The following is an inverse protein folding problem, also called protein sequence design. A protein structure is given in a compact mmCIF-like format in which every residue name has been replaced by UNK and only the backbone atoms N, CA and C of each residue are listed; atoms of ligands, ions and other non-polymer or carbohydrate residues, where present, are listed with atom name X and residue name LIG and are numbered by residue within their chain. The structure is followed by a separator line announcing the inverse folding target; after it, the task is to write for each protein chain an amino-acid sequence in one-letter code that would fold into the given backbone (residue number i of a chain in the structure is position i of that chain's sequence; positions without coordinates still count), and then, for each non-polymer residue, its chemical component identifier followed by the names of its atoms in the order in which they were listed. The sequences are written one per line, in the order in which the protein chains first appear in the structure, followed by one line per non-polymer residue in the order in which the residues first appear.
data_IF_065566338893
#
_entry.id   IF_065566338893
#
_cell.length_a   1.000
_cell.length_b   1.000
_cell.length_c   1.000
_cell.angle_alpha   90.00
_cell.angle_beta   90.00
_cell.angle_gamma   90.00
#
_symmetry.space_group_name_H-M   'P 1'
#
loop_
_entity.id
_entity.type
_entity.pdbx_description
1 polymer ?
#
# COMPACT_ATOMS: atom_id res chain seq x y z
N UNK A 1 24.83 49.50 -10.90
CA UNK A 1 25.55 49.22 -13.00
C UNK A 1 24.23 47.94 -12.62
N UNK A 2 23.42 48.51 -13.56
CA UNK A 2 22.34 46.85 -14.42
C UNK A 2 23.21 47.22 -15.69
N UNK A 3 23.31 46.24 -16.79
CA UNK A 3 22.03 45.72 -17.31
C UNK A 3 21.88 44.65 -17.77
N UNK A 4 20.97 44.54 -18.15
CA UNK A 4 19.84 44.49 -19.55
C UNK A 4 19.15 42.91 -19.24
N UNK A 5 17.66 43.09 -20.16
CA UNK A 5 17.23 42.01 -20.53
C UNK A 5 16.99 41.76 -21.28
N UNK A 6 16.60 40.51 -22.17
CA UNK A 6 16.30 40.36 -23.38
C UNK A 6 15.00 39.13 -23.03
N UNK A 7 14.38 39.56 -23.67
CA UNK A 7 12.95 38.14 -23.72
C UNK A 7 13.11 37.58 -25.12
N UNK A 8 13.23 35.98 -24.24
CA UNK A 8 12.97 35.35 -25.77
C UNK A 8 11.19 34.77 -26.28
N UNK A 9 10.81 35.69 -27.10
CA UNK A 9 9.62 35.39 -27.69
C UNK A 9 9.67 34.00 -28.32
N UNK A 10 8.62 32.99 -27.83
CA UNK A 10 8.81 31.78 -29.14
C UNK A 10 7.26 31.74 -29.85
N UNK A 11 7.95 32.65 -31.19
CA UNK A 11 6.31 32.21 -31.93
C UNK A 11 6.22 30.97 -32.49
N UNK A 12 5.35 29.99 -32.16
CA UNK A 12 4.73 28.69 -32.68
C UNK A 12 3.95 29.19 -33.99
N UNK A 13 4.88 28.50 -35.22
CA UNK A 13 4.17 28.60 -36.59
C UNK A 13 3.41 27.97 -36.50
N UNK A 14 2.29 27.74 -36.84
CA UNK A 14 1.25 26.89 -37.13
C UNK A 14 1.22 27.10 -38.76
N UNK A 15 2.17 25.91 -39.49
CA UNK A 15 2.13 25.75 -40.87
C UNK A 15 0.91 24.91 -41.30
N UNK A 16 -0.27 25.87 -42.39
CA UNK A 16 -1.45 25.05 -42.69
C UNK A 16 -1.08 25.16 -44.23
N UNK A 17 -0.50 23.56 -44.07
CA UNK A 17 -0.22 23.33 -45.88
C UNK A 17 -2.04 22.66 -46.15
N UNK A 18 -2.03 24.24 -46.95
CA UNK A 18 -3.28 23.94 -48.11
C UNK A 18 -2.77 22.86 -49.51
N UNK A 19 -2.93 22.23 -49.53
CA UNK A 19 -2.70 21.44 -50.86
C UNK A 19 -3.82 21.66 -51.07
N UNK A 20 -4.17 22.22 -52.12
CA UNK A 20 -5.14 22.21 -53.22
C UNK A 20 -5.14 21.31 -54.08
N UNK A 21 -6.28 20.56 -53.88
CA UNK A 21 -6.57 19.34 -54.60
C UNK A 21 -6.96 20.22 -55.94
N UNK A 22 -6.13 20.10 -57.12
CA UNK A 22 -7.12 19.73 -58.34
C UNK A 22 -8.14 19.13 -58.84
N UNK A 23 -9.64 19.06 -58.43
CA UNK A 23 -10.00 17.88 -59.07
C UNK A 23 -10.11 18.25 -60.91
N UNK A 24 -9.35 16.99 -61.13
CA UNK A 24 -9.83 16.86 -62.23
C UNK A 24 -10.59 15.76 -62.51
N UNK A 25 -11.84 16.36 -63.03
CA UNK A 25 -13.06 15.98 -63.79
C UNK A 25 -12.58 14.43 -64.46
N UNK A 26 -12.43 13.20 -63.73
CA UNK A 26 -12.33 12.22 -64.79
C UNK A 26 -13.77 11.72 -64.82
N UNK A 27 -14.25 10.89 -65.74
CA UNK A 27 -15.74 10.55 -65.64
C UNK A 27 -15.96 9.44 -64.92
N UNK A 28 -16.37 9.46 -63.76
CA UNK A 28 -17.14 8.32 -63.04
C UNK A 28 -17.37 7.12 -63.28
N UNK A 29 -16.62 6.09 -64.12
CA UNK A 29 -16.83 4.61 -64.15
C UNK A 29 -17.46 4.67 -63.31
N UNK A 30 -18.98 4.09 -63.31
CA UNK A 30 -19.83 3.60 -62.08
C UNK A 30 -19.24 1.87 -61.85
N UNK A 31 -18.48 1.88 -60.94
CA UNK A 31 -17.87 0.40 -60.47
C UNK A 31 -18.73 -0.77 -61.07
N UNK A 32 -18.40 -1.48 -61.58
CA UNK A 32 -19.66 -2.56 -62.18
C UNK A 32 -19.96 -3.31 -61.23
N UNK A 33 -20.82 -4.02 -61.10
CA UNK A 33 -21.81 -5.29 -59.59
C UNK A 33 -20.38 -6.28 -59.42
N UNK A 34 -19.27 -6.29 -60.31
CA UNK A 34 -18.64 -7.54 -59.86
C UNK A 34 -17.69 -6.97 -59.07
N UNK A 35 -17.31 -5.68 -59.46
CA UNK A 35 -16.14 -4.70 -58.93
C UNK A 35 -17.08 -4.87 -57.23
N UNK A 36 -18.08 -4.57 -57.28
CA UNK A 36 -18.77 -3.94 -55.99
C UNK A 36 -18.33 -5.35 -54.88
N UNK A 37 -19.24 -6.36 -56.02
CA UNK A 37 -19.32 -7.62 -55.36
C UNK A 37 -17.58 -8.01 -54.15
N UNK A 38 -16.81 -7.87 -55.43
CA UNK A 38 -15.01 -8.34 -54.71
C UNK A 38 -15.27 -7.93 -53.99
N UNK A 39 -15.23 -6.19 -53.83
CA UNK A 39 -14.85 -5.14 -52.26
C UNK A 39 -15.98 -5.60 -51.11
N UNK A 40 -17.20 -6.32 -51.25
CA UNK A 40 -17.62 -6.66 -50.31
C UNK A 40 -17.18 -7.89 -49.55
N UNK A 41 -17.04 -8.95 -50.49
CA UNK A 41 -16.59 -10.10 -50.41
C UNK A 41 -15.57 -9.85 -49.74
N UNK A 42 -14.33 -8.76 -49.71
CA UNK A 42 -13.04 -8.51 -49.36
C UNK A 42 -13.62 -8.05 -48.10
N UNK A 43 -14.31 -6.90 -48.01
CA UNK A 43 -14.79 -6.04 -46.52
C UNK A 43 -15.35 -7.66 -45.43
N UNK A 44 -16.33 -8.25 -46.12
CA UNK A 44 -17.18 -9.28 -44.91
C UNK A 44 -15.68 -10.43 -45.05
N UNK A 45 -14.37 -10.72 -45.76
CA UNK A 45 -13.66 -11.77 -44.96
C UNK A 45 -12.66 -11.28 -44.13
N UNK A 46 -12.49 -9.77 -44.45
CA UNK A 46 -11.72 -8.89 -43.23
C UNK A 46 -12.44 -8.89 -42.20
N UNK A 47 -13.66 -8.56 -42.04
CA UNK A 47 -14.88 -8.59 -41.13
C UNK A 47 -14.60 -9.74 -39.96
N UNK A 48 -14.95 -10.94 -41.17
CA UNK A 48 -14.49 -12.48 -40.86
C UNK A 48 -13.81 -12.72 -39.80
N UNK A 49 -12.23 -12.16 -40.56
CA UNK A 49 -10.88 -12.28 -40.03
C UNK A 49 -10.70 -12.00 -38.59
N UNK A 50 -11.51 -10.51 -38.86
CA UNK A 50 -11.13 -9.85 -37.00
C UNK A 50 -12.16 -10.64 -36.17
N UNK A 51 -13.11 -11.06 -36.69
CA UNK A 51 -14.34 -11.78 -35.74
C UNK A 51 -13.63 -13.08 -35.48
N UNK A 52 -13.19 -13.29 -36.54
CA UNK A 52 -11.89 -15.47 -35.54
C UNK A 52 -11.13 -14.62 -34.78
N UNK A 53 -10.45 -13.92 -34.81
CA UNK A 53 -9.44 -12.98 -33.95
C UNK A 53 -9.70 -12.70 -32.69
N UNK A 54 -10.90 -12.15 -32.84
CA UNK A 54 -11.80 -12.27 -31.47
C UNK A 54 -12.33 -13.65 -31.07
N UNK A 55 -12.99 -14.17 -31.41
CA UNK A 55 -12.89 -15.48 -30.96
C UNK A 55 -12.22 -16.38 -30.49
N UNK A 56 -10.66 -16.20 -31.04
CA UNK A 56 -9.71 -17.12 -30.37
C UNK A 56 -9.06 -16.50 -29.11
N UNK A 57 -10.32 -16.20 -27.72
CA UNK A 57 -9.96 -16.05 -26.47
C UNK A 57 -9.68 -14.63 -26.32
N UNK A 58 -10.52 -14.12 -25.62
CA UNK A 58 -10.65 -12.93 -24.89
C UNK A 58 -8.68 -12.30 -24.87
N UNK A 59 -8.43 -11.28 -25.68
CA UNK A 59 -6.84 -11.05 -25.45
C UNK A 59 -7.55 -9.89 -24.56
N UNK A 60 -8.40 -9.53 -24.12
CA UNK A 60 -8.47 -8.23 -22.77
C UNK A 60 -9.81 -8.20 -22.13
N UNK A 61 -9.97 -8.18 -21.19
CA UNK A 61 -11.05 -8.15 -20.11
C UNK A 61 -11.44 -7.53 -18.84
N UNK A 62 -11.97 -8.02 -18.48
CA UNK A 62 -12.20 -7.93 -16.53
C UNK A 62 -12.86 -8.83 -15.88
N UNK A 63 -11.79 -9.56 -15.06
CA UNK A 63 -11.61 -10.18 -14.32
C UNK A 63 -11.27 -9.97 -12.40
N UNK A 64 -12.55 -9.10 -12.19
CA UNK A 64 -12.02 -8.19 -10.85
C UNK A 64 -10.34 -6.80 -11.41
N UNK A 65 -9.90 -7.41 -12.04
CA UNK A 65 -9.37 -6.42 -12.72
C UNK A 65 -9.16 -6.23 -14.34
N UNK A 66 -8.90 -4.94 -14.41
CA UNK A 66 -8.96 -5.09 -16.09
C UNK A 66 -7.63 -5.91 -16.74
N UNK A 67 -7.78 -6.76 -17.96
CA UNK A 67 -6.69 -7.38 -18.26
C UNK A 67 -6.33 -7.58 -19.99
N UNK A 68 -4.92 -7.77 -20.06
CA UNK A 68 -4.68 -8.57 -21.29
C UNK A 68 -3.88 -9.57 -21.77
N UNK A 69 -4.60 -10.39 -21.88
CA UNK A 69 -4.04 -12.35 -22.17
C UNK A 69 -4.13 -12.92 -23.67
N UNK A 70 -2.54 -13.48 -23.46
CA UNK A 70 -2.45 -14.78 -24.93
C UNK A 70 -2.88 -15.37 -25.16
N UNK A 71 -3.70 -15.78 -26.46
CA UNK A 71 -4.93 -16.51 -26.28
C UNK A 71 -4.62 -18.34 -25.76
N UNK A 72 -3.07 -18.30 -25.92
CA UNK A 72 -2.72 -19.57 -24.95
C UNK A 72 -2.59 -19.68 -23.30
N UNK A 73 -2.70 -18.18 -22.86
CA UNK A 73 -2.78 -18.45 -21.63
C UNK A 73 -1.67 -18.66 -20.98
N UNK A 74 -0.38 -18.26 -21.75
CA UNK A 74 0.88 -17.89 -21.12
C UNK A 74 1.37 -16.53 -21.19
N UNK A 75 0.60 -15.93 -20.87
CA UNK A 75 0.99 -14.40 -21.11
C UNK A 75 -0.13 -13.54 -20.24
N UNK A 76 -0.27 -12.88 -19.06
CA UNK A 76 -1.48 -11.97 -18.41
C UNK A 76 -0.97 -10.72 -18.08
N UNK A 77 -1.07 -9.77 -18.32
CA UNK A 77 -1.29 -8.77 -17.26
C UNK A 77 -1.93 -8.30 -17.04
N UNK A 78 -2.34 -7.53 -15.74
CA UNK A 78 -3.75 -7.02 -14.86
C UNK A 78 -3.05 -5.47 -14.74
N UNK A 79 -4.04 -4.82 -14.70
CA UNK A 79 -3.86 -3.63 -14.48
C UNK A 79 -4.90 -3.25 -13.41
N UNK A 80 -3.99 -2.79 -12.49
CA UNK A 80 -5.07 -2.06 -11.19
C UNK A 80 -4.67 -0.66 -10.76
N UNK A 81 -5.93 0.15 -9.89
CA UNK A 81 -4.91 1.05 -9.29
C UNK A 81 -6.01 1.12 -8.10
N UNK A 82 -6.07 2.32 -7.49
CA UNK A 82 -6.17 2.70 -5.88
C UNK A 82 -6.05 4.17 -5.86
N UNK A 83 -7.16 4.86 -5.72
CA UNK A 83 -7.77 6.09 -5.45
C UNK A 83 -8.02 6.25 -3.72
N UNK A 84 -7.25 6.81 -2.52
CA UNK A 84 -7.95 7.61 -1.54
C UNK A 84 -7.75 8.61 -1.43
N UNK A 85 -9.22 9.79 -0.99
CA UNK A 85 -9.39 10.79 -1.13
C UNK A 85 -9.90 10.92 0.03
N UNK A 86 -9.31 12.53 0.54
CA UNK A 86 -10.25 12.56 1.74
C UNK A 86 -10.52 14.00 2.25
N UNK A 87 -11.31 14.17 3.64
CA UNK A 87 -11.17 15.43 3.83
C UNK A 87 -10.48 15.09 5.54
N UNK A 88 -10.01 16.28 6.05
CA UNK A 88 -8.96 16.08 7.85
C UNK A 88 -9.87 16.94 7.93
N UNK A 89 -10.42 16.82 9.36
CA UNK A 89 -10.63 18.48 10.46
C UNK A 89 -9.34 17.61 11.58
N UNK A 90 -8.89 18.11 11.99
CA UNK A 90 -7.60 18.23 13.23
C UNK A 90 -8.04 19.73 13.82
N UNK A 91 -7.70 18.90 15.31
CA UNK A 91 -8.30 19.80 16.44
C UNK A 91 -7.31 19.84 17.20
N UNK A 92 -6.90 21.02 17.89
CA UNK A 92 -5.65 20.94 19.20
C UNK A 92 -5.89 21.62 20.15
N UNK A 93 -5.38 21.39 21.18
CA UNK A 93 -5.65 22.99 22.39
C UNK A 93 -3.76 23.27 22.14
N UNK A 94 -4.02 24.36 22.48
CA UNK A 94 -2.48 25.24 22.78
C UNK A 94 -1.50 24.19 21.73
N UNK A 95 -2.22 23.98 20.31
CA UNK A 95 -1.07 23.49 19.40
C UNK A 95 -0.05 24.42 18.62
N UNK A 96 1.45 23.22 19.22
CA UNK A 96 2.98 24.05 18.74
C UNK A 96 3.30 23.59 17.50
N UNK A 97 4.35 24.39 16.65
CA UNK A 97 5.08 23.44 15.92
C UNK A 97 6.52 23.21 16.32
N UNK A 98 7.14 22.40 15.14
CA UNK A 98 8.58 22.40 15.57
C UNK A 98 9.67 23.40 15.73
N UNK A 99 9.57 24.53 16.19
CA UNK A 99 9.98 25.76 16.50
C UNK A 99 9.58 26.37 17.96
N UNK A 100 8.53 25.84 18.31
CA UNK A 100 7.25 25.89 19.54
C UNK A 100 7.10 26.79 19.18
N UNK A 101 6.60 27.71 17.60
CA UNK A 101 5.51 28.82 17.88
C UNK A 101 3.70 28.04 17.55
N UNK A 102 3.34 29.15 18.60
CA UNK A 102 2.24 28.47 18.38
C UNK A 102 1.01 28.49 17.18
N UNK A 103 0.66 27.35 16.76
CA UNK A 103 -0.51 26.91 15.48
C UNK A 103 -1.93 27.15 15.90
N UNK A 104 -2.50 27.23 14.59
CA UNK A 104 -3.71 27.58 15.08
C UNK A 104 -4.47 26.23 15.83
N UNK A 105 -5.63 26.57 16.39
CA UNK A 105 -6.54 24.93 17.48
C UNK A 105 -6.92 24.01 16.24
N UNK A 106 -7.51 24.36 14.97
CA UNK A 106 -8.50 23.85 14.38
C UNK A 106 -8.07 24.48 12.61
N UNK A 107 -7.52 22.76 12.13
CA UNK A 107 -6.53 23.05 11.04
C UNK A 107 -7.73 22.00 10.14
N UNK A 108 -8.73 22.53 9.32
CA UNK A 108 -8.94 21.40 7.95
C UNK A 108 -8.43 21.54 6.58
N UNK A 109 -8.64 20.64 6.47
CA UNK A 109 -8.15 20.14 4.68
C UNK A 109 -8.47 19.02 3.86
N UNK A 110 -8.27 19.34 2.92
CA UNK A 110 -8.50 17.75 1.68
C UNK A 110 -7.61 17.26 1.56
N UNK A 111 -7.18 15.77 0.98
CA UNK A 111 -5.70 15.25 0.73
C UNK A 111 -6.29 14.38 -0.26
N UNK A 112 -5.42 13.96 -0.72
CA UNK A 112 -5.08 12.69 -1.98
C UNK A 112 -4.11 12.00 -1.46
N UNK A 113 -5.36 10.98 -0.47
CA UNK A 113 -3.99 9.75 0.28
C UNK A 113 -3.16 9.12 -0.36
N UNK A 114 -3.44 8.69 -1.58
CA UNK A 114 -2.75 7.26 -1.94
C UNK A 114 -3.30 7.65 -3.21
N UNK A 115 -2.55 7.86 -4.41
CA UNK A 115 -2.66 6.98 -5.84
C UNK A 115 -2.13 6.59 -5.96
N UNK A 116 -2.51 4.85 -6.67
CA UNK A 116 -1.48 3.89 -6.42
C UNK A 116 -1.84 3.17 -8.15
N UNK A 117 -0.94 3.10 -8.71
CA UNK A 117 -1.10 2.25 -10.39
C UNK A 117 -0.09 0.75 -10.11
N UNK A 118 -0.66 -0.52 -10.00
CA UNK A 118 -0.23 -1.96 -10.36
C UNK A 118 -0.32 -2.15 -11.28
N UNK A 119 0.77 -3.18 -11.85
CA UNK A 119 1.13 -4.42 -13.08
C UNK A 119 0.88 -5.41 -12.68
N UNK A 120 0.46 -6.62 -12.65
CA UNK A 120 1.01 -8.21 -12.16
C UNK A 120 0.18 -8.72 -13.57
N UNK A 121 0.52 -9.83 -13.43
CA UNK A 121 0.81 -11.02 -14.11
C UNK A 121 1.57 -12.57 -14.24
N UNK A 122 1.79 -12.98 -15.41
CA UNK A 122 2.67 -14.19 -14.99
C UNK A 122 2.79 -14.08 -16.81
N UNK A 123 4.19 -15.17 -17.46
CA UNK A 123 5.06 -14.85 -18.51
C UNK A 123 5.47 -16.20 -18.47
N UNK A 124 5.63 -17.07 -19.82
CA UNK A 124 5.80 -18.08 -20.16
C UNK A 124 4.63 -19.29 -19.50
N UNK A 125 4.88 -19.51 -18.50
CA UNK A 125 3.91 -20.45 -17.25
C UNK A 125 3.40 -19.18 -16.41
N UNK A 126 2.06 -19.80 -16.14
CA UNK A 126 1.26 -19.01 -15.04
C UNK A 126 2.06 -19.02 -13.65
N UNK A 127 2.54 -20.07 -13.24
CA UNK A 127 3.79 -20.45 -11.90
C UNK A 127 4.62 -19.17 -11.94
N UNK A 128 5.34 -18.34 -13.06
CA UNK A 128 6.64 -17.45 -13.31
C UNK A 128 5.59 -16.42 -12.81
N UNK A 129 5.38 -15.55 -12.03
CA UNK A 129 4.47 -14.14 -11.84
C UNK A 129 4.90 -13.05 -11.57
N UNK A 130 4.31 -11.79 -11.78
CA UNK A 130 5.51 -10.68 -11.65
C UNK A 130 4.35 -9.77 -11.01
N UNK A 131 4.85 -8.52 -10.32
CA UNK A 131 3.90 -7.40 -9.46
C UNK A 131 5.13 -6.34 -9.69
N UNK A 132 4.74 -5.15 -10.52
CA UNK A 132 5.02 -3.63 -10.00
C UNK A 132 4.46 -3.22 -9.85
N UNK A 133 4.14 -2.39 -8.55
CA UNK A 133 3.44 -1.21 -8.26
C UNK A 133 4.19 -0.04 -7.49
N UNK A 134 3.52 1.28 -7.90
CA UNK A 134 3.51 2.13 -7.17
C UNK A 134 2.59 2.95 -7.38
N UNK A 135 3.43 4.21 -5.96
CA UNK A 135 2.55 5.33 -5.58
C UNK A 135 2.87 6.46 -5.82
N UNK A 136 1.97 8.10 -6.55
CA UNK A 136 2.09 9.27 -6.38
C UNK A 136 2.55 9.58 -5.01
N UNK A 137 3.74 10.09 -5.04
CA UNK A 137 3.64 11.17 -3.54
C UNK A 137 2.64 11.86 -3.12
N UNK A 138 2.03 12.12 -1.70
CA UNK A 138 1.34 13.15 -2.25
C UNK A 138 1.48 14.46 -1.76
N UNK A 139 2.74 15.41 -0.92
CA UNK A 139 3.34 15.87 -0.91
C UNK A 139 3.86 16.54 -2.50
N UNK A 140 4.55 16.02 -3.31
CA UNK A 140 4.86 16.35 -4.57
C UNK A 140 4.33 15.84 -5.55
N UNK A 141 3.62 14.51 -6.05
CA UNK A 141 3.10 14.40 -6.96
C UNK A 141 4.41 13.08 -8.01
N UNK A 142 5.33 12.95 -7.64
CA UNK A 142 6.69 11.94 -7.81
C UNK A 142 5.98 10.69 -7.60
N UNK A 143 6.54 10.17 -9.01
CA UNK A 143 5.94 8.76 -8.72
C UNK A 143 7.21 7.81 -7.92
N UNK A 144 6.66 7.25 -6.83
CA UNK A 144 7.54 6.09 -6.04
C UNK A 144 7.67 4.84 -6.73
N UNK A 145 8.32 3.69 -6.18
CA UNK A 145 7.93 2.66 -6.91
C UNK A 145 7.93 1.89 -5.27
N UNK A 146 6.72 1.40 -5.34
CA UNK A 146 6.43 0.48 -3.84
C UNK A 146 6.92 -1.29 -4.28
N UNK A 147 6.50 -1.74 -4.74
CA UNK A 147 6.92 -3.38 -5.45
C UNK A 147 7.30 -3.40 -6.37
N UNK A 148 8.25 -4.44 -6.69
CA UNK A 148 8.93 -4.69 -8.14
C UNK A 148 10.07 -6.10 -7.34
N UNK A 149 8.61 -7.56 -8.26
CA UNK A 149 9.26 -8.05 -7.47
C UNK A 149 8.37 -9.40 -8.62
N UNK A 150 9.10 -10.62 -8.68
CA UNK A 150 9.15 -11.87 -9.44
C UNK A 150 9.30 -12.66 -8.61
N UNK A 151 7.64 -13.97 -8.94
CA UNK A 151 8.45 -15.08 -8.40
C UNK A 151 7.86 -16.55 -8.90
N UNK A 152 7.97 -17.99 -8.63
CA UNK A 152 7.71 -18.98 -8.86
C UNK A 152 6.62 -19.81 -7.89
N UNK A 153 5.76 -19.86 -8.01
CA UNK A 153 5.31 -21.32 -7.51
C UNK A 153 5.26 -22.59 -8.03
N UNK A 154 5.75 -23.58 -7.55
CA UNK A 154 5.83 -24.95 -6.97
C UNK A 154 4.72 -25.60 -7.14
N UNK A 155 4.48 -26.74 -7.45
CA UNK A 155 2.88 -27.22 -7.63
C UNK A 155 2.96 -28.05 -6.16
N UNK A 156 3.92 -28.00 -5.10
CA UNK A 156 4.07 -28.83 -3.72
C UNK A 156 4.05 -28.02 -2.89
N UNK A 157 3.39 -26.73 -2.89
CA UNK A 157 3.16 -25.69 -1.55
C UNK A 157 4.10 -24.51 -1.53
N UNK A 158 5.48 -24.67 -2.33
CA UNK A 158 6.44 -23.82 -1.99
C UNK A 158 6.08 -22.78 -3.27
N UNK A 159 7.05 -21.13 -2.74
CA UNK A 159 6.90 -20.41 -3.30
C UNK A 159 8.60 -19.62 -3.45
N UNK A 160 8.97 -19.15 -4.36
CA UNK A 160 9.84 -18.31 -4.33
C UNK A 160 10.22 -16.77 -4.96
N UNK A 161 10.21 -15.94 -3.99
CA UNK A 161 9.66 -14.56 -5.22
C UNK A 161 11.29 -13.71 -4.59
N UNK A 162 11.93 -12.82 -5.05
CA UNK A 162 13.00 -12.18 -5.73
C UNK A 162 12.34 -10.70 -5.91
N UNK A 163 12.70 -9.67 -5.34
CA UNK A 163 12.54 -8.11 -6.12
C UNK A 163 12.56 -7.11 -4.79
N UNK A 164 11.92 -6.10 -4.67
CA UNK A 164 11.17 -5.34 -3.63
C UNK A 164 9.86 -5.56 -3.11
N UNK A 165 9.58 -6.15 -1.91
CA UNK A 165 8.64 -6.00 -1.28
C UNK A 165 8.17 -6.20 -0.24
N UNK A 166 7.13 -5.97 0.92
CA UNK A 166 7.13 -5.56 2.12
C UNK A 166 7.85 -7.36 2.90
N UNK A 167 8.23 -7.21 3.89
CA UNK A 167 8.82 -8.41 4.60
C UNK A 167 7.72 -9.13 5.31
N UNK A 168 7.63 -10.30 5.50
CA UNK A 168 6.73 -10.91 6.34
C UNK A 168 7.15 -10.95 7.66
N UNK A 169 6.47 -9.60 8.09
CA UNK A 169 6.67 -9.68 9.49
C UNK A 169 4.66 -9.10 10.41
N UNK A 170 4.70 -7.51 10.10
CA UNK A 170 3.65 -7.48 10.49
C UNK A 170 2.53 -7.35 10.03
N UNK A 171 0.99 -8.61 10.65
CA UNK A 171 0.53 -8.64 9.70
C UNK A 171 -0.39 -7.37 9.38
N UNK A 172 -0.47 -6.35 10.00
CA UNK A 172 -1.54 -5.37 9.74
C UNK A 172 -0.84 -4.36 8.23
N UNK A 173 0.51 -4.30 8.23
CA UNK A 173 1.53 -4.30 7.27
C UNK A 173 0.91 -5.03 5.91
N UNK A 174 1.53 -6.22 5.99
CA UNK A 174 0.93 -6.76 5.25
C UNK A 174 0.12 -6.70 4.50
N UNK A 175 -1.71 -6.61 5.10
CA UNK A 175 -2.89 -5.95 5.08
C UNK A 175 -2.47 -5.00 4.22
N UNK A 176 -3.35 -4.85 2.85
CA UNK A 176 -3.33 -4.04 2.04
C UNK A 176 -4.09 -2.79 2.75
N UNK A 177 -3.40 -1.70 2.09
CA UNK A 177 -4.00 -0.21 2.80
C UNK A 177 -5.16 0.04 2.29
N UNK A 178 -5.97 -0.71 1.01
CA UNK A 178 -7.39 -0.74 0.57
C UNK A 178 -7.92 -1.53 1.95
N UNK A 179 -7.86 -2.31 2.52
CA UNK A 179 -8.68 -3.52 3.05
C UNK A 179 -8.10 -3.08 4.67
N UNK A 180 -8.04 -1.92 5.35
CA UNK A 180 -8.14 -1.66 6.99
C UNK A 180 -9.54 -1.03 7.28
N UNK A 181 -9.76 -1.56 8.19
CA UNK A 181 -10.99 -1.08 8.81
C UNK A 181 -10.79 0.42 9.09
N UNK A 182 -9.82 1.28 9.35
CA UNK A 182 -9.77 2.52 9.96
C UNK A 182 -9.10 3.32 8.50
N UNK A 183 -9.13 4.32 8.27
CA UNK A 183 -9.17 5.09 7.11
C UNK A 183 -7.42 5.16 7.14
N UNK A 184 -6.72 4.66 7.93
CA UNK A 184 -5.07 4.42 8.11
C UNK A 184 -4.92 3.26 9.35
N UNK A 185 -3.77 2.77 8.77
CA UNK A 185 -3.29 1.83 10.28
C UNK A 185 -3.05 2.05 11.69
N UNK A 186 -2.66 1.65 12.26
CA UNK A 186 -2.56 1.70 14.15
C UNK A 186 -1.28 2.87 13.96
N UNK A 187 -0.89 3.62 14.79
CA UNK A 187 0.36 4.14 15.06
C UNK A 187 1.32 3.47 15.37
N UNK A 188 1.03 2.09 15.89
CA UNK A 188 1.64 0.67 16.38
C UNK A 188 2.55 0.49 14.92
N UNK A 189 1.48 0.03 14.04
CA UNK A 189 2.13 -0.13 12.71
C UNK A 189 3.21 0.74 11.71
N UNK A 190 2.69 1.99 12.24
CA UNK A 190 3.44 3.38 11.90
C UNK A 190 4.89 3.38 12.21
N UNK A 191 4.99 3.14 13.66
CA UNK A 191 6.55 2.79 14.43
C UNK A 191 6.84 1.82 14.08
N UNK A 192 6.74 0.47 13.99
CA UNK A 192 7.13 -0.82 14.06
C UNK A 192 7.03 -2.00 12.65
N UNK A 193 6.68 -0.78 11.82
CA UNK A 193 6.58 -1.97 10.45
C UNK A 193 7.99 -1.94 9.71
N UNK A 194 8.44 -2.82 9.16
CA UNK A 194 9.46 -2.94 8.34
C UNK A 194 9.04 -2.39 6.74
N UNK A 195 7.94 -1.91 6.51
CA UNK A 195 7.51 -1.39 5.29
C UNK A 195 8.17 -2.36 3.84
N UNK A 196 8.92 -1.75 3.13
CA UNK A 196 9.66 -2.62 1.54
C UNK A 196 11.10 -2.79 1.84
N UNK A 197 11.86 -4.06 1.32
CA UNK A 197 12.88 -4.52 1.24
C UNK A 197 13.44 -5.01 0.12
N UNK A 198 14.30 -4.55 -0.72
CA UNK A 198 14.94 -5.71 -1.51
C UNK A 198 15.68 -7.03 -0.98
N UNK A 199 15.03 -8.23 -1.07
CA UNK A 199 15.16 -9.68 -0.58
C UNK A 199 14.73 -10.68 -1.76
N UNK A 200 15.40 -11.49 -1.10
CA UNK A 200 14.67 -12.75 -1.78
C UNK A 200 13.70 -13.77 -0.20
N UNK A 201 12.53 -13.88 -0.99
CA UNK A 201 11.47 -15.22 -0.03
C UNK A 201 11.53 -16.19 -0.56
N UNK A 202 11.73 -17.24 0.73
CA UNK A 202 11.14 -18.56 0.12
C UNK A 202 9.65 -18.60 1.00
N UNK A 203 8.74 -19.35 0.95
CA UNK A 203 7.86 -19.77 1.58
C UNK A 203 7.11 -21.15 1.04
N UNK A 204 5.98 -21.53 2.29
CA UNK A 204 5.87 -22.81 2.23
C UNK A 204 4.05 -22.62 2.70
N UNK A 205 2.85 -23.10 1.83
CA UNK A 205 1.99 -23.08 2.18
C UNK A 205 0.71 -24.03 2.34
N UNK A 206 0.44 -24.48 3.10
CA UNK A 206 -0.90 -26.30 3.27
C UNK A 206 -2.58 -25.35 3.88
N UNK A 207 -2.97 -26.12 3.47
CA UNK A 207 -4.59 -25.81 4.16
C UNK A 207 -4.40 -25.24 5.66
N UNK A 208 -3.78 -25.98 6.46
CA UNK A 208 -4.14 -25.60 8.16
C UNK A 208 -2.44 -24.56 8.55
N UNK A 209 -1.16 -23.96 7.72
CA UNK A 209 -0.37 -23.61 7.85
C UNK A 209 0.48 -23.32 7.42
N UNK A 210 1.04 -21.81 7.18
CA UNK A 210 1.98 -21.56 6.42
C UNK A 210 3.53 -20.46 6.91
N UNK A 211 4.20 -20.48 6.31
CA UNK A 211 5.87 -20.02 6.69
C UNK A 211 6.29 -19.46 5.81
N UNK A 212 6.99 -18.41 6.00
CA UNK A 212 7.91 -17.04 5.19
C UNK A 212 9.13 -17.14 5.81
N UNK A 213 10.10 -17.45 5.07
CA UNK A 213 11.92 -16.55 5.19
C UNK A 213 12.08 -15.77 4.24
N UNK A 214 12.54 -14.65 5.13
CA UNK A 214 13.24 -13.91 3.82
C UNK A 214 14.85 -13.25 4.57
N UNK A 215 15.71 -13.01 3.48
CA UNK A 215 16.79 -12.35 3.10
C UNK A 215 16.73 -11.43 2.58
N UNK A 216 17.32 -10.06 3.43
CA UNK A 216 16.76 -8.91 3.23
C UNK A 216 18.12 -7.81 3.16
N UNK A 217 17.82 -6.78 2.55
CA UNK A 217 18.84 -5.19 3.35
C UNK A 217 18.29 -4.57 4.64
N UNK A 218 17.76 -5.27 5.28
CA UNK A 218 17.05 -4.58 6.45
C UNK A 218 15.74 -3.98 6.52
N UNK A 219 14.84 -3.35 7.50
CA UNK A 219 13.91 -2.45 7.11
C UNK A 219 13.69 -1.31 6.71
N UNK A 220 12.94 -0.45 5.44
CA UNK A 220 12.92 0.74 5.13
C UNK A 220 13.95 0.34 4.01
N UNK A 221 14.83 -0.45 3.59
CA UNK A 221 15.59 -0.89 2.72
C UNK A 221 14.46 -0.45 0.86
N UNK A 222 13.90 -0.17 0.84
CA UNK A 222 13.36 0.43 -0.58
C UNK A 222 13.73 1.53 -1.24
N UNK A 223 13.77 0.92 -2.46
CA UNK A 223 14.49 2.02 -3.81
C UNK A 223 15.97 2.51 -3.16
N UNK A 224 16.54 2.07 -2.38
CA UNK A 224 17.94 1.84 -2.12
C UNK A 224 18.89 0.66 -3.00
N UNK A 225 20.20 2.18 -3.12
CA UNK A 225 21.35 1.48 -3.49
C UNK A 225 21.80 0.10 -2.71
N UNK A 226 22.78 -0.91 -3.37
CA UNK A 226 23.58 -2.46 -2.82
C UNK A 226 24.14 -1.57 -1.53
N UNK A 227 24.92 -0.73 -1.47
CA UNK A 227 25.99 0.30 -0.89
C UNK A 227 25.34 1.12 0.07
N UNK A 228 24.14 1.63 -0.33
CA UNK A 228 23.26 2.36 0.77
C UNK A 228 22.32 1.45 1.81
N UNK A 229 22.42 0.60 1.53
CA UNK A 229 21.24 0.03 2.53
C UNK A 229 21.65 -0.19 3.76
N UNK A 230 20.32 0.45 4.81
CA UNK A 230 20.23 0.04 6.31
C UNK A 230 20.97 -0.74 7.23
N UNK A 231 21.19 -2.10 6.78
CA UNK A 231 21.73 -3.30 7.57
C UNK A 231 22.73 -3.90 6.07
N UNK A 232 23.80 -4.13 6.57
CA UNK A 232 24.65 -5.08 6.06
C UNK A 232 24.06 -6.39 5.63
N UNK A 233 22.89 -6.90 6.20
CA UNK A 233 22.03 -8.13 6.16
C UNK A 233 21.02 -8.18 6.95
N UNK A 234 19.90 -8.93 6.82
CA UNK A 234 19.02 -9.15 7.52
C UNK A 234 17.92 -10.02 7.46
N UNK A 235 16.91 -11.35 8.67
CA UNK A 235 16.45 -12.38 7.92
C UNK A 235 15.28 -11.96 8.60
N UNK A 236 14.02 -12.25 8.14
CA UNK A 236 12.85 -12.22 8.89
C UNK A 236 12.06 -13.45 8.63
N UNK A 237 11.55 -13.94 9.60
CA UNK A 237 10.59 -15.16 9.40
C UNK A 237 9.52 -14.63 10.11
N UNK A 238 8.39 -15.61 9.66
CA UNK A 238 6.80 -15.75 10.03
C UNK A 238 6.08 -17.13 9.81
N UNK A 239 5.37 -17.56 10.93
CA UNK A 239 4.38 -18.53 10.75
C UNK A 239 3.54 -18.33 11.24
N UNK A 240 1.90 -18.86 10.41
CA UNK A 240 1.07 -18.98 10.79
C UNK A 240 0.09 -20.02 10.37
N UNK A 241 -0.76 -19.83 11.34
CA UNK A 241 -1.87 -21.33 11.65
C UNK A 241 -3.04 -20.78 11.84
N UNK A 242 -3.98 -22.03 10.69
CA UNK A 242 -5.05 -21.51 10.53
C UNK A 242 -6.01 -22.46 11.14
N UNK A 243 -6.53 -22.30 12.66
CA UNK A 243 -7.69 -22.98 13.14
C UNK A 243 -8.87 -23.35 12.57
N UNK A 244 -9.44 -22.06 11.83
CA UNK A 244 -10.77 -22.32 11.18
C UNK A 244 -11.01 -21.22 10.08
N UNK A 245 -11.58 -21.59 9.02
CA UNK A 245 -11.79 -20.45 7.79
C UNK A 245 -10.81 -21.20 6.93
N UNK A 246 -10.33 -20.14 5.96
CA UNK A 246 -9.45 -19.86 5.01
C UNK A 246 -8.26 -18.85 4.56
N UNK A 247 -7.34 -19.61 3.64
CA UNK A 247 -6.46 -18.11 3.85
C UNK A 247 -7.18 -16.74 3.30
N UNK A 248 -7.80 -17.05 1.82
CA UNK A 248 -8.82 -16.16 1.44
C UNK A 248 -9.60 -15.08 2.87
N UNK A 249 -10.09 -15.86 3.11
CA UNK A 249 -10.86 -15.01 4.90
C UNK A 249 -9.83 -13.90 5.27
N UNK A 250 -8.92 -14.48 5.26
CA UNK A 250 -7.71 -13.22 6.26
C UNK A 250 -6.98 -12.24 5.43
N UNK A 251 -7.60 -11.73 4.01
CA UNK A 251 -7.07 -10.85 3.35
C UNK A 251 -7.41 -9.35 3.58
N UNK A 252 -8.08 -9.60 4.42
CA UNK A 252 -8.60 -8.11 5.27
C UNK A 252 -8.46 -8.43 6.67
N UNK A 253 -9.37 -7.22 7.29
CA UNK A 253 -10.01 -7.13 8.71
C UNK A 253 -11.31 -7.26 8.94
N UNK A 254 -12.62 -7.48 7.55
CA UNK A 254 -13.73 -7.82 8.10
C UNK A 254 -13.99 -8.76 7.51
N UNK A 255 -15.33 -9.07 8.00
CA UNK A 255 -15.97 -10.37 7.91
C UNK A 255 -17.59 -9.46 8.04
N UNK A 256 -18.22 -10.08 6.72
CA UNK A 256 -19.03 -9.74 6.35
C UNK A 256 -20.71 -10.55 6.88
N UNK A 257 -21.49 -10.30 6.98
CA UNK A 257 -23.40 -11.14 7.38
C UNK A 257 -22.81 -12.23 6.06
N UNK A 258 -23.29 -13.33 7.15
CA UNK A 258 -22.83 -15.03 6.10
C UNK A 258 -21.64 -15.46 6.08
N UNK A 259 -20.57 -14.46 6.64
CA UNK A 259 -19.08 -14.95 6.83
C UNK A 259 -19.28 -16.50 7.61
N UNK A 260 -17.96 -17.55 7.14
CA UNK A 260 -17.64 -18.64 7.84
C UNK A 260 -17.03 -18.03 8.97
N UNK A 261 -16.93 -19.16 10.28
CA UNK A 261 -15.49 -18.72 11.48
C UNK A 261 -14.41 -19.32 10.71
N UNK A 262 -13.27 -18.01 11.26
CA UNK A 262 -11.99 -17.93 10.87
C UNK A 262 -11.46 -17.79 12.14
N UNK A 263 -10.25 -18.23 12.26
CA UNK A 263 -9.20 -18.39 13.61
C UNK A 263 -8.25 -18.69 13.03
N UNK A 264 -7.27 -17.19 13.00
CA UNK A 264 -5.95 -17.25 12.91
C UNK A 264 -4.71 -16.78 13.45
N UNK A 265 -3.82 -17.53 13.83
CA UNK A 265 -2.41 -17.08 14.83
C UNK A 265 -0.86 -16.41 13.90
N UNK A 266 -0.64 -15.53 13.87
CA UNK A 266 0.87 -15.45 13.59
C UNK A 266 1.54 -14.88 14.47
N UNK A 267 2.88 -15.42 13.91
CA UNK A 267 4.34 -15.19 14.74
C UNK A 267 4.93 -15.04 14.07
N UNK A 268 6.21 -14.16 14.02
CA UNK A 268 7.23 -13.47 13.14
C UNK A 268 8.28 -13.02 14.54
N UNK A 269 9.79 -13.07 13.38
CA UNK A 269 10.96 -12.45 14.25
C UNK A 269 11.56 -12.02 12.86
N UNK A 270 12.41 -11.25 13.11
CA UNK A 270 13.08 -10.30 12.64
C UNK A 270 14.67 -9.97 13.32
N UNK A 271 15.82 -10.21 12.72
CA UNK A 271 17.05 -9.77 12.75
C UNK A 271 17.63 -9.33 11.96
N UNK A 272 18.22 -7.98 11.88
CA UNK A 272 19.38 -7.17 11.26
C UNK A 272 20.72 -6.70 11.63
N UNK A 273 21.69 -6.71 11.22
CA UNK A 273 22.74 -6.97 11.12
C UNK A 273 23.00 -5.04 11.01
N UNK A 274 23.41 -4.26 11.95
CA UNK A 274 23.86 -2.96 11.73
C UNK A 274 25.09 -2.57 11.04
N UNK A 275 25.27 -1.59 9.97
CA UNK A 275 26.09 -1.45 9.19
C UNK A 275 27.30 -0.53 9.68
N UNK A 276 28.35 -1.23 10.06
CA UNK A 276 29.19 -0.23 10.46
C UNK A 276 29.90 0.91 9.21
N UNK A 277 29.87 2.00 9.60
CA UNK A 277 30.29 3.29 8.91
C UNK A 277 31.54 3.51 9.19
N UNK A 278 32.94 3.81 8.56
CA UNK A 278 34.06 4.48 9.34
C UNK A 278 34.08 5.89 9.47
N UNK A 279 33.73 5.93 11.25
CA UNK A 279 33.74 7.37 11.43
C UNK A 279 32.39 7.90 12.05
N UNK A 280 31.50 6.35 11.96
CA UNK A 280 30.13 7.02 12.83
C UNK A 280 29.62 5.96 13.98
N UNK A 281 29.05 6.25 14.45
CA UNK A 281 28.57 5.38 15.86
C UNK A 281 28.37 4.15 15.32
N UNK A 282 28.23 2.85 15.81
CA UNK A 282 27.90 2.07 15.50
C UNK A 282 26.68 2.01 14.60
N UNK A 283 26.04 1.21 14.12
CA UNK A 283 24.91 1.06 13.74
C UNK A 283 24.34 -0.29 14.79
N UNK A 284 23.11 0.22 15.19
CA UNK A 284 22.99 -1.36 15.82
C UNK A 284 22.31 -2.12 15.69
N UNK A 285 22.89 -3.77 15.89
CA UNK A 285 21.53 -4.54 15.86
C UNK A 285 20.34 -4.47 16.17
N UNK A 286 19.76 -4.50 15.24
CA UNK A 286 17.99 -4.84 15.50
C UNK A 286 17.55 -6.16 16.21
N UNK A 287 16.48 -6.63 16.49
CA UNK A 287 15.85 -7.97 16.57
C UNK A 287 14.06 -7.20 17.38
N UNK A 288 13.51 -7.67 15.84
CA UNK A 288 12.34 -7.88 16.63
C UNK A 288 11.20 -8.77 16.35
N UNK A 289 10.25 -9.09 17.25
CA UNK A 289 9.11 -9.64 17.23
C UNK A 289 8.10 -9.42 17.23
N UNK A 290 7.01 -10.23 16.94
CA UNK A 290 5.45 -9.88 16.57
C UNK A 290 4.74 -11.57 17.39
N UNK A 291 3.34 -11.41 17.87
CA UNK A 291 2.50 -12.13 17.97
C UNK A 291 0.86 -11.55 17.62
N UNK A 292 0.49 -12.26 16.79
CA UNK A 292 -0.73 -11.37 16.16
C UNK A 292 -1.80 -12.80 16.33
N UNK A 293 -3.28 -12.25 15.97
CA UNK A 293 -4.64 -13.40 16.35
C UNK A 293 -5.38 -12.43 15.42
N UNK A 294 -6.24 -13.23 14.36
CA UNK A 294 -7.50 -12.78 13.59
C UNK A 294 -8.25 -13.91 14.16
N UNK A 295 -9.73 -13.37 14.29
CA UNK A 295 -11.18 -13.91 15.02
C UNK A 295 -12.15 -13.35 13.60
N UNK A 296 -12.63 -14.24 12.65
CA UNK A 296 -13.63 -13.64 12.16
C UNK A 296 -14.94 -14.77 12.40
N UNK A 297 -16.37 -13.90 11.99
CA UNK A 297 -17.23 -14.64 12.04
C UNK A 297 -18.65 -13.56 11.39
N UNK A 298 -19.97 -14.28 11.57
CA UNK A 298 -21.17 -13.91 10.67
C UNK A 298 -21.11 -12.68 10.95
N UNK A 299 -20.71 -11.49 10.29
CA UNK A 299 -20.64 -10.41 10.66
C UNK A 299 -19.82 -9.23 11.24
N UNK A 300 -18.97 -10.00 12.17
CA UNK A 300 -17.95 -9.21 13.00
C UNK A 300 -16.42 -10.33 13.05
N UNK A 301 -15.48 -9.05 13.25
CA UNK A 301 -13.84 -9.52 12.89
C UNK A 301 -13.35 -8.60 14.12
N UNK A 302 -12.13 -9.86 14.61
CA UNK A 302 -11.13 -8.70 15.83
C UNK A 302 -10.19 -9.64 15.65
N UNK A 303 -9.34 -8.42 15.70
CA UNK A 303 -7.75 -8.41 15.47
C UNK A 303 -6.76 -8.13 16.83
N UNK A 304 -5.47 -8.29 17.24
CA UNK A 304 -4.80 -8.12 18.32
C UNK A 304 -3.46 -8.57 17.88
N UNK A 305 -2.44 -7.30 17.95
CA UNK A 305 -1.32 -7.88 17.75
C UNK A 305 -0.46 -6.92 18.88
N UNK A 306 0.46 -8.39 19.51
CA UNK A 306 2.03 -7.52 20.07
C UNK A 306 2.78 -7.10 19.87
N UNK A 307 3.72 -6.57 19.82
CA UNK A 307 5.35 -5.88 18.94
C UNK A 307 6.13 -5.77 20.16
N UNK A 308 7.56 -6.54 19.82
CA UNK A 308 8.61 -5.58 21.10
C UNK A 308 9.53 -5.85 19.57
N UNK A 309 10.59 -4.55 19.99
CA UNK A 309 11.90 -4.55 19.31
C UNK A 309 13.04 -3.77 20.29
N UNK A 310 13.85 -4.80 20.00
CA UNK A 310 15.55 -4.32 20.81
C UNK A 310 16.30 -3.76 19.95
N UNK A 311 17.04 -3.01 19.90
CA UNK A 311 18.04 -2.20 19.44
C UNK A 311 19.48 -2.44 19.90
N UNK A 312 20.29 -2.86 19.86
CA UNK A 312 21.66 -3.09 20.93
C UNK A 312 22.43 -1.87 20.88
N UNK A 313 22.62 -1.23 20.05
CA UNK A 313 23.05 0.52 21.10
C UNK A 313 22.20 1.25 19.89
N UNK A 314 20.90 1.25 20.68
CA UNK A 314 20.41 2.81 19.97
C UNK A 314 21.10 4.18 20.20
N UNK A 315 19.92 4.88 19.59
CA UNK A 315 19.09 6.32 20.05
C UNK A 315 19.17 6.66 21.35
N UNK A 316 19.55 5.73 21.85
CA UNK A 316 19.13 6.38 23.90
C UNK A 316 20.59 7.19 24.23
N UNK A 317 19.88 8.45 25.39
CA UNK A 317 21.06 9.37 25.61
C UNK A 317 22.24 8.93 26.34
N UNK A 318 22.35 7.90 26.62
CA UNK A 318 23.04 7.33 27.39
C UNK A 318 24.25 6.03 26.37
N UNK A 319 23.76 5.86 25.27
CA UNK A 319 24.66 5.49 24.58
C UNK A 319 24.06 3.38 24.37
N UNK A 320 23.15 3.56 25.26
CA UNK A 320 22.62 1.63 25.58
C UNK A 320 21.82 1.17 24.65
N UNK A 321 21.17 -0.50 25.03
CA UNK A 321 20.17 -0.81 24.15
C UNK A 321 19.08 -0.35 24.04
N UNK A 322 18.33 -0.12 22.92
CA UNK A 322 16.52 0.09 23.47
C UNK A 322 15.60 -0.46 23.29
N UNK A 323 14.76 -1.03 24.29
CA UNK A 323 13.63 -1.78 24.48
C UNK A 323 12.48 -1.15 24.50
N UNK A 324 11.78 -1.35 22.92
CA UNK A 324 10.36 -0.95 22.68
C UNK A 324 9.42 -1.64 22.46
N UNK A 325 7.93 -1.45 22.94
CA UNK A 325 6.72 -2.35 22.96
C UNK A 325 5.67 -1.84 22.15
N UNK A 326 4.85 -2.36 21.89
CA UNK A 326 3.68 -1.96 20.60
C UNK A 326 2.58 -3.11 20.97
N UNK A 327 1.29 -2.47 21.33
CA UNK A 327 0.15 -3.21 21.16
C UNK A 327 -1.13 -2.86 20.08
N UNK A 328 -1.73 -3.21 19.70
CA UNK A 328 -3.10 -3.05 19.07
C UNK A 328 -4.26 -4.59 19.52
N UNK A 329 -5.32 -3.45 19.35
CA UNK A 329 -6.52 -4.30 19.25
C UNK A 329 -7.51 -3.62 18.49
N UNK A 330 -8.23 -4.40 17.36
CA UNK A 330 -9.54 -3.96 16.70
C UNK A 330 -10.23 -4.96 16.42
N UNK A 331 -11.75 -4.32 16.09
CA UNK A 331 -12.78 -5.15 15.34
C UNK A 331 -13.73 -4.08 14.66
N UNK A 332 -14.54 -5.29 13.72
CA UNK A 332 -15.43 -4.79 12.74
C UNK A 332 -16.97 -5.29 13.20
N UNK A 333 -17.63 -4.51 13.44
CA UNK A 333 -19.12 -5.21 13.51
C UNK A 333 -19.92 -4.99 12.44
N UNK A 334 -20.76 -5.86 11.44
CA UNK A 334 -21.38 -5.27 10.67
C UNK A 334 -23.01 -4.80 11.15
N UNK A 335 -23.27 -3.45 11.19
CA UNK A 335 -24.71 -3.07 11.48
C UNK A 335 -25.72 -2.94 10.29
N UNK A 336 -25.48 -3.45 9.30
CA UNK A 336 -26.06 -3.76 8.11
C UNK A 336 -25.47 -4.07 6.96
N UNK A 337 -25.63 -5.03 5.58
CA UNK A 337 -25.21 -5.82 4.67
C UNK A 337 -24.24 -4.85 4.19
N UNK A 338 -23.81 -3.11 4.57
CA UNK A 338 -23.11 -2.65 3.72
C UNK A 338 -22.89 -1.50 4.77
N UNK A 339 -22.84 -1.75 5.75
CA UNK A 339 -22.65 -0.47 7.15
C UNK A 339 -21.64 -1.34 7.95
N UNK A 340 -20.59 -1.48 8.25
CA UNK A 340 -19.63 -1.75 9.26
C UNK A 340 -19.26 -0.65 10.38
N UNK A 341 -19.49 -0.75 11.69
CA UNK A 341 -18.63 -0.43 12.77
C UNK A 341 -17.44 -0.64 12.99
N UNK A 342 -16.59 0.54 13.83
CA UNK A 342 -15.17 -0.39 14.01
C UNK A 342 -14.77 0.62 14.98
N UNK A 343 -13.97 -0.66 16.04
CA UNK A 343 -12.53 0.39 16.77
C UNK A 343 -11.78 -0.46 16.64
N UNK A 344 -10.53 0.43 17.45
CA UNK A 344 -9.38 0.33 17.56
C UNK A 344 -8.69 1.15 18.96
N UNK A 345 -7.85 0.05 19.58
CA UNK A 345 -6.96 0.98 20.54
C UNK A 345 -5.57 0.34 20.58
N UNK A 346 -4.81 1.40 20.35
CA UNK A 346 -3.35 1.02 20.05
C UNK A 346 -2.69 1.50 21.16
N UNK A 347 -1.15 1.43 21.29
CA UNK A 347 -0.60 2.05 22.48
C UNK A 347 1.41 1.55 21.94
N UNK A 348 1.39 2.40 22.39
CA UNK A 348 3.10 2.60 22.15
C UNK A 348 3.78 2.95 23.34
N UNK A 349 4.90 1.80 23.62
CA UNK A 349 5.17 1.84 25.34
C UNK A 349 7.22 2.22 24.65
N UNK A 350 8.01 3.35 24.60
CA UNK A 350 9.09 3.75 24.92
C UNK A 350 10.07 3.23 25.25
N UNK A 351 11.12 2.52 25.10
CA UNK A 351 12.05 3.12 26.24
C UNK A 351 12.31 3.99 27.21
N UNK A 352 12.45 3.49 28.45
CA UNK A 352 12.58 4.91 29.40
C UNK A 352 13.66 6.08 29.11
N UNK A 353 15.23 4.87 28.47
CA UNK A 353 16.08 5.41 28.44
C UNK A 353 16.33 6.67 27.15
N UNK A 354 14.89 6.94 26.19
CA UNK A 354 14.84 7.41 25.45
C UNK A 354 14.51 9.02 25.52
N UNK A 355 15.09 9.93 25.05
CA UNK A 355 14.23 11.46 24.89
C UNK A 355 12.84 11.34 24.55
N UNK A 356 12.01 11.91 25.87
CA UNK A 356 10.59 11.93 25.45
C UNK A 356 9.64 9.97 25.43
N UNK A 357 10.25 9.43 27.01
CA UNK A 357 9.67 7.93 27.05
C UNK A 357 8.29 8.09 27.42
N UNK A 358 7.45 8.83 26.36
CA UNK A 358 6.18 8.94 27.21
C UNK A 358 5.22 7.36 26.30
N UNK A 359 4.49 6.69 27.57
CA UNK A 359 3.87 5.88 26.77
C UNK A 359 2.71 6.65 26.18
N UNK A 360 2.34 6.16 24.41
CA UNK A 360 1.43 6.81 23.95
C UNK A 360 0.68 5.87 23.40
N UNK A 361 -1.04 6.54 23.80
CA UNK A 361 -2.18 5.50 23.13
C UNK A 361 -3.34 6.32 22.71
N UNK A 362 -4.15 5.65 21.22
CA UNK A 362 -4.71 5.72 20.80
C UNK A 362 -6.34 5.24 20.79
N UNK A 363 -7.26 6.07 20.65
CA UNK A 363 -8.64 5.32 20.55
C UNK A 363 -8.96 5.92 19.50
N UNK A 364 -9.17 4.76 18.68
CA UNK A 364 -10.03 5.38 16.85
C UNK A 364 -11.77 4.50 17.13
N UNK A 365 -12.22 4.98 16.35
CA UNK A 365 -13.86 4.46 16.11
C UNK A 365 -14.53 5.13 14.81
N UNK A 366 -15.23 4.44 14.20
CA UNK A 366 -15.60 4.83 13.06
C UNK A 366 -16.37 3.69 12.30
N UNK A 367 -16.85 4.31 10.95
CA UNK A 367 -17.64 3.49 10.60
C UNK A 367 -17.26 3.23 8.81
N UNK A 368 -17.62 2.10 8.09
CA UNK A 368 -17.53 1.70 6.73
C UNK A 368 -18.37 1.74 6.09
N UNK A 369 -19.09 2.14 5.25
CA UNK A 369 -19.96 1.99 4.04
C UNK A 369 -19.69 1.76 2.77
N UNK A 370 -20.11 0.44 2.50
CA UNK A 370 -19.00 -0.67 0.94
C UNK A 370 -20.62 -0.44 -0.18
N UNK A 371 -19.97 0.64 -0.96
CA UNK A 371 -20.54 0.66 -2.31
C UNK A 371 -20.48 -0.47 -3.02
N UNK A 372 -19.42 -0.97 -3.02
CA UNK A 372 -19.27 -1.99 -3.64
C UNK A 372 -17.93 -2.92 -3.43
N UNK A 373 -17.97 -3.42 -1.89
CA UNK A 373 -17.38 -3.92 -1.43
C UNK A 373 -15.98 -2.96 -0.76
N UNK A 374 -14.56 -3.55 -0.86
CA UNK A 374 -13.31 -2.28 -0.89
C UNK A 374 -13.15 -1.63 -2.10
N UNK A 375 -13.75 -2.35 -2.93
CA UNK A 375 -13.66 -1.43 -4.67
C UNK A 375 -13.92 -0.48 -4.33
N UNK A 376 -15.24 0.12 -4.07
CA UNK A 376 -15.52 1.45 -3.75
C UNK A 376 -16.46 1.44 -2.02
N UNK A 377 -15.67 2.18 -1.58
CA UNK A 377 -15.82 2.52 0.17
C UNK A 377 -16.02 4.24 0.66
N UNK A 378 -16.96 4.35 1.18
CA UNK A 378 -16.65 5.45 2.35
C UNK A 378 -16.36 5.30 3.50
N UNK A 379 -15.30 5.87 4.07
CA UNK A 379 -14.82 4.98 5.54
C UNK A 379 -15.52 6.79 6.21
N UNK A 380 -15.32 7.00 7.97
CA UNK A 380 -15.61 8.24 8.79
C UNK A 380 -14.83 7.65 10.06
N UNK A 381 -13.85 8.04 10.34
CA UNK A 381 -13.41 7.82 11.87
C UNK A 381 -12.97 9.16 12.31
N UNK A 382 -12.86 8.64 13.93
CA UNK A 382 -12.81 9.86 15.08
C UNK A 382 -11.29 8.97 15.51
N UNK A 383 -10.22 9.66 15.72
CA UNK A 383 -8.61 8.96 16.72
C UNK A 383 -8.29 10.12 17.21
N UNK A 384 -8.68 9.74 18.67
CA UNK A 384 -8.30 10.57 19.61
C UNK A 384 -7.24 10.28 20.20
N UNK A 385 -6.22 10.78 20.38
CA UNK A 385 -4.94 10.74 21.18
C UNK A 385 -5.00 11.49 22.81
N UNK A 386 -4.69 9.80 23.71
CA UNK A 386 -4.77 10.36 25.00
C UNK A 386 -3.83 10.58 25.89
N UNK A 387 -2.84 10.53 25.31
CA UNK A 387 -1.45 11.42 25.92
C UNK A 387 -0.70 12.15 24.93
N UNK A 388 0.31 13.00 25.48
CA UNK A 388 0.96 13.92 25.39
C UNK A 388 1.84 13.53 23.96
N UNK A 389 2.21 13.72 22.71
CA UNK A 389 2.81 13.46 21.73
C UNK A 389 4.14 13.80 21.78
N UNK A 390 5.08 14.85 22.67
CA UNK A 390 5.83 15.18 22.97
C UNK A 390 7.17 14.35 23.18
N UNK A 391 8.74 14.57 22.44
CA UNK A 391 9.34 13.85 22.17
C UNK A 391 9.51 12.55 21.31
N UNK A 392 8.39 12.24 20.79
CA UNK A 392 8.31 11.02 19.57
C UNK A 392 8.66 11.80 18.51
N UNK A 393 9.78 12.10 17.75
CA UNK A 393 10.11 13.01 16.48
C UNK A 393 9.56 11.51 15.34
N UNK A 394 9.43 10.39 15.96
CA UNK A 394 8.94 9.35 14.78
C UNK A 394 7.52 9.93 14.26
N UNK A 395 6.22 10.54 15.45
CA UNK A 395 5.40 10.49 14.58
C UNK A 395 4.92 12.17 14.75
N UNK A 396 5.45 12.74 14.85
CA UNK A 396 5.78 13.92 14.41
C UNK A 396 5.36 14.75 12.98
N UNK A 397 4.14 15.14 12.45
CA UNK A 397 4.26 15.95 11.00
C UNK A 397 2.85 15.01 10.47
N UNK A 398 2.45 16.22 9.60
CA UNK A 398 1.80 15.97 7.85
C UNK A 398 2.47 14.57 7.81
N UNK A 399 4.09 14.44 7.56
CA UNK A 399 4.22 13.83 6.91
C UNK A 399 4.22 11.96 6.71
N UNK A 400 3.44 11.49 8.07
CA UNK A 400 2.69 10.40 8.10
C UNK A 400 1.28 10.49 7.46
N UNK A 401 0.70 11.21 7.15
CA UNK A 401 -0.19 11.83 6.59
C UNK A 401 -1.67 11.05 7.35
N UNK A 402 -1.86 11.04 8.51
CA UNK A 402 -2.67 10.57 9.48
C UNK A 402 -3.45 11.65 9.55
N UNK A 403 -3.19 13.28 9.77
CA UNK A 403 -3.75 13.84 9.95
C UNK A 403 -3.24 14.42 11.86
N UNK A 404 -2.36 14.21 12.18
CA UNK A 404 -2.01 14.26 13.26
C UNK A 404 -0.58 15.49 12.87
N UNK A 405 -0.92 16.81 13.75
CA UNK A 405 -0.02 17.85 13.43
C UNK A 405 0.64 18.62 14.59
N UNK A 406 0.04 18.09 15.77
CA UNK A 406 0.73 18.30 17.29
C UNK A 406 2.00 17.68 17.51
N UNK A 407 3.08 17.98 17.67
CA UNK A 407 4.29 17.88 18.61
C UNK A 407 5.17 18.72 19.68
N UNK A 408 3.95 19.13 20.40
CA UNK A 408 4.07 19.97 21.72
C UNK A 408 3.46 19.86 22.55
N UNK A 409 3.68 18.91 23.49
CA UNK A 409 3.63 18.16 24.62
C UNK A 409 1.98 18.56 25.35
N UNK A 410 1.14 18.62 24.54
CA UNK A 410 -0.05 18.88 25.15
C UNK A 410 -1.26 17.63 24.77
N UNK A 411 -1.82 16.95 26.09
CA UNK A 411 -2.96 15.67 25.16
C UNK A 411 -4.33 16.33 25.19
N UNK A 412 -4.74 15.42 23.36
CA UNK A 412 -6.25 16.01 23.52
C UNK A 412 -6.57 16.28 22.39
N UNK A 413 -5.52 16.00 21.45
CA UNK A 413 -5.07 16.29 19.64
C UNK A 413 -6.31 15.66 19.25
N UNK A 414 -7.02 15.57 18.57
CA UNK A 414 -7.90 14.37 17.73
C UNK A 414 -8.56 14.92 16.30
N UNK A 415 -8.57 14.00 15.25
CA UNK A 415 -8.82 13.98 14.22
C UNK A 415 -10.00 13.73 13.65
N UNK A 416 -10.95 13.94 12.62
CA UNK A 416 -11.97 13.27 12.00
C UNK A 416 -11.41 13.25 11.03
N UNK A 417 -12.18 12.05 10.30
CA UNK A 417 -11.54 12.01 9.08
C UNK A 417 -13.07 11.43 7.97
N UNK A 418 -12.58 11.66 7.05
CA UNK A 418 -13.64 11.42 6.04
C UNK A 418 -12.92 10.65 4.76
N UNK A 419 -13.05 9.78 3.97
CA UNK A 419 -12.41 9.03 3.08
C UNK A 419 -13.04 8.73 2.16
N UNK A 420 -13.26 9.09 0.82
CA UNK A 420 -13.64 7.59 0.10
C UNK A 420 -12.41 6.99 -1.14
N UNK A 421 -12.73 5.69 -0.78
CA UNK A 421 -11.56 4.75 -2.12
C UNK A 421 -12.24 4.34 -2.93
N UNK A 422 -11.70 4.23 -4.37
CA UNK A 422 -11.70 3.41 -5.00
C UNK A 422 -10.47 2.64 -5.94
N UNK A 423 -11.08 1.53 -6.35
CA UNK A 423 -10.04 0.59 -6.69
C UNK A 423 -10.62 0.38 -8.28
N UNK A 424 -9.68 -0.08 -9.01
CA UNK A 424 -10.28 -1.09 -10.01
C UNK A 424 -8.71 -1.52 -11.12
#
# INVERSE_FOLDING_TARGET
MLPARLPWVAAAGAATLAAGVVFADAPATAATNDEIRAMVAEMLSDAQTRSSLLQAGAAAGHDGHFFLASPDGNFRLEISGQLQFRYILNFRDNGRDSANNPIDDFEPGFQTRRTKIGFKGHIYDPNLWYNIKGAFSRSSGVFDLEDAEVGYNFDNGMAVKWGQFKLPFLREELVSSSRQLAVDRSLVNELFNQDRSQAIEVSYETDAWRVFGAFSNGFDADNKEFNAKPADWAITGRAEVLFAGSWKQFKDFTSKPGGEDGLMLGLAAHFERGKDAPGAPPISDRFSWTIDASWESDGWSLYGAFIGNHDSAGSSETGGSVDEYGWLVQGGLYLTDDLEAFARYDMVIPDSDQAGDNTFNTITFGANYYLHGHAAKFTTDVQLFLDDVAGTETLEGSEKGIGFLDNGAESGEYVVRFQFQLLF
#
